data_IF_360906332774
#
_entry.id   IF_360906332774
#
_cell.length_a   1.000
_cell.length_b   1.000
_cell.length_c   1.000
_cell.angle_alpha   90.00
_cell.angle_beta   90.00
_cell.angle_gamma   90.00
#
_symmetry.space_group_name_H-M   'P 1'
#
loop_
_entity.id
_entity.type
_entity.pdbx_description
1 polymer ?
#
# COMPACT_ATOMS: atom_id res chain seq x y z
N UNK A 1 14.84 0.55 43.21
CA UNK A 1 14.75 1.45 42.82
C UNK A 1 15.65 2.03 41.87
N UNK A 2 16.77 1.67 40.93
CA UNK A 2 17.25 1.72 40.03
C UNK A 2 16.88 1.53 38.66
N UNK A 3 16.25 0.34 38.27
CA UNK A 3 15.69 -0.14 37.57
C UNK A 3 14.43 0.61 37.16
N UNK A 4 13.36 1.18 38.14
CA UNK A 4 12.89 1.80 37.42
C UNK A 4 12.85 2.98 36.98
N UNK A 5 14.28 3.67 37.27
CA UNK A 5 14.84 5.08 36.14
C UNK A 5 15.42 4.65 35.18
N UNK A 6 16.21 3.80 34.73
CA UNK A 6 16.42 3.09 33.18
C UNK A 6 15.31 3.29 32.63
N UNK A 7 13.88 2.18 32.95
CA UNK A 7 13.20 1.71 32.45
C UNK A 7 12.41 3.41 31.82
N UNK A 8 12.40 4.52 32.60
CA UNK A 8 11.49 5.47 32.24
C UNK A 8 12.86 6.31 31.74
N UNK A 9 13.99 6.59 31.52
CA UNK A 9 14.86 6.65 30.51
C UNK A 9 15.02 6.41 29.40
N UNK A 10 14.33 5.22 28.93
CA UNK A 10 14.76 4.10 28.18
C UNK A 10 13.28 4.81 27.47
N UNK A 11 12.23 4.74 27.81
CA UNK A 11 11.17 5.08 27.18
C UNK A 11 10.92 6.13 26.95
N UNK A 12 11.72 7.32 28.22
CA UNK A 12 11.83 8.88 27.32
C UNK A 12 12.74 9.03 25.89
N UNK A 13 13.56 7.96 26.05
CA UNK A 13 14.54 8.33 24.56
C UNK A 13 13.82 7.18 23.21
N UNK A 14 13.19 6.40 23.53
CA UNK A 14 12.87 5.42 22.75
C UNK A 14 11.38 6.17 22.12
N UNK A 15 10.67 6.43 23.03
CA UNK A 15 9.29 6.84 22.43
C UNK A 15 8.95 7.53 21.43
N UNK A 16 9.68 9.03 21.43
CA UNK A 16 9.79 10.25 20.27
C UNK A 16 9.99 9.69 19.20
N UNK A 17 11.17 8.40 19.00
CA UNK A 17 11.59 7.93 18.09
C UNK A 17 11.06 6.91 17.27
N UNK A 18 10.79 6.16 18.15
CA UNK A 18 9.63 4.72 17.57
C UNK A 18 8.26 5.37 16.87
N UNK A 19 7.89 6.86 17.05
CA UNK A 19 6.38 7.19 16.63
C UNK A 19 6.61 7.68 15.12
N UNK A 20 7.67 8.39 15.19
CA UNK A 20 7.74 9.00 13.60
C UNK A 20 7.76 8.14 12.38
N UNK A 21 8.13 7.39 12.47
CA UNK A 21 8.67 6.10 11.44
C UNK A 21 7.38 5.29 10.97
N UNK A 22 6.35 5.38 11.76
CA UNK A 22 5.67 4.66 12.32
C UNK A 22 3.82 5.35 11.61
N UNK A 23 3.23 6.14 12.08
CA UNK A 23 2.32 7.26 10.95
C UNK A 23 1.70 7.43 9.59
N UNK A 24 2.44 6.44 8.70
CA UNK A 24 2.50 6.07 7.48
C UNK A 24 1.06 5.39 7.08
N UNK A 25 0.22 5.99 6.53
CA UNK A 25 -0.87 4.91 5.86
C UNK A 25 -0.20 4.09 5.02
N UNK A 26 -0.57 2.65 5.58
CA UNK A 26 -0.63 1.53 4.63
C UNK A 26 -1.48 1.04 3.88
N UNK A 27 -2.36 1.26 4.46
CA UNK A 27 -3.70 0.89 3.73
C UNK A 27 -5.14 2.30 3.04
N UNK A 28 -5.48 2.59 2.33
CA UNK A 28 -6.86 3.30 1.66
C UNK A 28 -7.33 3.68 2.33
N UNK A 29 -8.30 2.63 3.24
CA UNK A 29 -9.07 2.82 4.73
C UNK A 29 -8.67 3.58 5.35
N UNK A 30 -7.35 3.61 6.13
CA UNK A 30 -6.89 4.41 7.21
C UNK A 30 -7.27 5.59 7.08
N UNK A 31 -7.43 5.93 8.35
CA UNK A 31 -8.04 7.16 8.45
C UNK A 31 -7.19 7.90 9.44
N UNK A 32 -6.73 9.44 9.52
CA UNK A 32 -5.84 9.34 10.35
C UNK A 32 -6.11 9.43 11.78
N UNK A 33 -7.41 9.25 12.64
CA UNK A 33 -7.92 9.29 13.73
C UNK A 33 -7.30 8.15 14.36
N UNK A 34 -7.52 6.81 13.22
CA UNK A 34 -7.29 5.07 13.67
C UNK A 34 -5.46 5.42 13.66
N UNK A 35 -5.18 6.40 13.30
CA UNK A 35 -3.10 6.09 13.38
C UNK A 35 -2.84 6.84 14.97
N UNK A 36 -3.76 7.97 14.49
CA UNK A 36 -3.60 9.13 16.23
C UNK A 36 -4.11 7.95 17.31
N UNK A 37 -5.29 6.82 17.32
CA UNK A 37 -5.56 6.04 18.51
C UNK A 37 -4.55 5.51 18.41
N UNK A 38 -3.92 4.80 17.54
CA UNK A 38 -3.03 3.80 18.07
C UNK A 38 -1.64 3.82 18.36
N UNK A 39 -1.26 5.42 17.99
CA UNK A 39 -0.32 6.61 18.64
C UNK A 39 -0.73 6.40 20.23
N UNK A 40 -1.88 6.96 20.54
CA UNK A 40 -2.13 7.13 22.01
C UNK A 40 -2.06 5.34 22.64
N UNK A 41 -2.50 4.35 21.91
CA UNK A 41 -2.26 3.08 22.60
C UNK A 41 -0.88 2.53 23.23
N UNK A 42 0.15 3.27 21.99
CA UNK A 42 1.59 3.33 22.33
C UNK A 42 2.17 3.92 23.70
N UNK A 43 1.53 5.21 24.22
CA UNK A 43 1.81 5.87 25.05
C UNK A 43 1.59 5.18 26.20
N UNK A 44 0.24 4.53 25.83
CA UNK A 44 -1.03 3.98 27.30
C UNK A 44 -0.11 2.83 27.89
N UNK A 45 0.99 2.46 27.64
CA UNK A 45 1.51 1.26 28.11
C UNK A 45 1.78 0.66 29.45
N UNK A 46 1.84 2.41 30.07
CA UNK A 46 2.32 2.68 32.02
C UNK A 46 0.47 2.81 32.27
N UNK A 47 -0.11 2.74 31.88
CA UNK A 47 -1.98 2.96 32.29
C UNK A 47 -2.56 1.89 31.68
N UNK A 48 -2.67 1.23 32.83
CA UNK A 48 -3.75 -0.08 32.50
C UNK A 48 -4.99 -0.70 32.05
N UNK A 49 -5.98 0.84 32.91
CA UNK A 49 -7.51 1.38 32.30
C UNK A 49 -7.33 1.73 30.76
N UNK A 50 -6.60 2.64 30.64
CA UNK A 50 -6.88 3.01 29.06
C UNK A 50 -5.88 2.40 28.34
N UNK A 51 -5.13 1.34 28.63
CA UNK A 51 -4.65 0.46 27.57
C UNK A 51 -5.79 -1.08 27.06
N UNK A 52 -6.25 -0.74 28.02
CA UNK A 52 -7.41 -1.70 27.77
C UNK A 52 -8.62 -1.49 27.19
N UNK A 53 -8.52 -0.04 27.05
CA UNK A 53 -9.67 0.30 26.46
C UNK A 53 -9.75 0.85 24.89
N UNK A 54 -8.71 1.04 24.57
CA UNK A 54 -7.90 1.56 23.79
C UNK A 54 -8.37 0.79 22.36
N UNK A 55 -7.97 -1.11 22.41
CA UNK A 55 -7.86 -1.74 21.54
C UNK A 55 -9.73 -1.60 20.83
N UNK A 56 -10.50 -1.55 21.88
CA UNK A 56 -11.68 -1.96 21.29
C UNK A 56 -12.04 -0.23 20.58
N UNK A 57 -12.18 0.98 20.96
CA UNK A 57 -12.56 1.59 20.27
C UNK A 57 -11.44 1.84 18.72
N UNK A 58 -10.31 1.47 18.67
CA UNK A 58 -9.87 1.13 17.41
C UNK A 58 -10.09 0.29 16.14
N UNK A 59 -10.39 -0.79 17.21
CA UNK A 59 -11.21 -1.94 16.16
C UNK A 59 -12.65 -1.36 15.64
N UNK A 60 -13.34 -0.68 16.48
CA UNK A 60 -14.72 -0.35 16.24
C UNK A 60 -14.32 0.76 14.89
N UNK A 61 -13.17 1.86 15.21
CA UNK A 61 -12.98 2.85 13.99
C UNK A 61 -12.40 2.32 12.67
N UNK A 62 -11.65 0.87 13.01
CA UNK A 62 -11.04 0.43 11.37
C UNK A 62 -12.46 -0.36 10.72
N UNK A 63 -13.19 -0.66 11.59
CA UNK A 63 -14.58 -1.34 11.00
C UNK A 63 -14.93 -0.29 10.27
N UNK A 64 -15.57 1.04 10.92
CA UNK A 64 -16.39 1.76 10.08
C UNK A 64 -15.64 2.33 8.78
N UNK A 65 -14.32 2.87 9.09
CA UNK A 65 -13.36 3.31 8.05
C UNK A 65 -13.50 2.13 7.02
N UNK A 66 -13.73 1.10 7.32
CA UNK A 66 -13.22 -0.19 5.85
C UNK A 66 -14.71 -0.23 5.66
N UNK A 67 -15.78 -0.54 5.88
CA UNK A 67 -17.22 -0.41 5.95
C UNK A 67 -17.28 0.69 4.48
N UNK A 68 -16.86 2.29 5.33
CA UNK A 68 -17.30 3.07 4.50
C UNK A 68 -16.29 3.56 3.20
N UNK A 69 -15.18 2.75 3.07
CA UNK A 69 -14.36 2.15 1.68
C UNK A 69 -14.73 1.53 0.87
N UNK A 70 -15.40 0.57 1.58
CA UNK A 70 -15.69 -0.17 0.55
C UNK A 70 -17.35 0.19 0.16
N UNK A 71 -17.86 0.70 0.60
CA UNK A 71 -18.99 1.32 0.13
C UNK A 71 -19.31 2.54 -0.87
N UNK A 72 -17.57 3.49 -0.30
CA UNK A 72 -17.22 3.98 -1.51
C UNK A 72 -16.78 3.51 -3.11
N UNK A 73 -16.11 2.47 -2.92
CA UNK A 73 -15.94 1.75 -3.90
C UNK A 73 -17.17 0.80 -4.79
N UNK A 74 -17.98 0.38 -3.72
CA UNK A 74 -19.13 -0.19 -4.85
C UNK A 74 -20.22 0.91 -5.52
N UNK A 75 -20.41 2.62 -4.90
CA UNK A 75 -21.15 3.06 -5.58
C UNK A 75 -19.78 4.23 -6.75
N UNK A 76 -18.28 3.62 -6.79
CA UNK A 76 -17.92 4.22 -7.87
C UNK A 76 -17.66 2.86 -8.59
N UNK A 77 -17.69 1.36 -8.63
CA UNK A 77 -17.88 0.69 -9.25
C UNK A 77 -19.14 0.44 -10.14
N UNK A 78 -20.61 0.94 -9.33
CA UNK A 78 -21.73 0.64 -9.87
C UNK A 78 -22.03 2.36 -10.81
N UNK A 79 -20.86 3.40 -10.55
CA UNK A 79 -21.33 4.60 -11.80
C UNK A 79 -20.25 4.15 -12.62
N UNK A 80 -19.49 3.10 -13.19
CA UNK A 80 -18.47 3.15 -13.75
C UNK A 80 -19.49 1.86 -14.64
N UNK A 81 -20.48 0.89 -14.03
CA UNK A 81 -21.36 -0.06 -14.85
C UNK A 81 -22.32 0.87 -15.56
N UNK A 82 -22.76 1.68 -14.87
CA UNK A 82 -24.02 2.48 -15.28
C UNK A 82 -23.62 3.53 -16.72
N UNK A 83 -22.22 4.04 -17.00
CA UNK A 83 -21.56 4.22 -18.02
C UNK A 83 -21.04 3.35 -18.99
N UNK A 84 -21.39 2.20 -18.88
CA UNK A 84 -20.82 1.00 -19.89
C UNK A 84 -18.94 0.88 -19.71
N UNK A 85 -18.67 1.42 -18.86
CA UNK A 85 -16.78 1.29 -18.95
C UNK A 85 -16.49 -0.09 -18.37
N UNK A 86 -17.13 -0.88 -18.82
CA UNK A 86 -16.70 -2.15 -18.37
C UNK A 86 -15.42 -2.28 -18.08
N UNK A 87 -13.90 -1.30 -19.29
CA UNK A 87 -12.93 -2.14 -18.91
C UNK A 87 -12.31 -1.33 -17.56
N UNK A 88 -12.52 -0.30 -16.88
CA UNK A 88 -12.77 0.30 -16.06
C UNK A 88 -13.27 -0.20 -14.70
N UNK A 89 -13.99 -0.51 -14.79
CA UNK A 89 -14.82 -1.52 -14.18
C UNK A 89 -13.99 -3.03 -13.52
N UNK A 90 -13.89 -3.66 -14.65
CA UNK A 90 -12.48 -4.61 -14.10
C UNK A 90 -11.49 -4.49 -13.93
N UNK A 91 -10.80 -3.21 -14.17
CA UNK A 91 -9.73 -2.88 -13.87
C UNK A 91 -9.67 -2.84 -11.98
N UNK A 92 -10.74 -1.87 -11.78
CA UNK A 92 -11.00 -1.52 -10.33
C UNK A 92 -11.39 -2.53 -9.44
N UNK A 93 -12.11 -3.79 -10.03
CA UNK A 93 -12.26 -5.25 -9.32
C UNK A 93 -11.02 -5.98 -9.26
N UNK A 94 -10.00 -5.95 -10.31
CA UNK A 94 -8.80 -6.42 -9.93
C UNK A 94 -7.65 -6.22 -8.97
N UNK A 95 -7.72 -4.52 -8.95
CA UNK A 95 -7.12 -3.87 -7.83
C UNK A 95 -7.35 -4.21 -6.92
N UNK A 96 -8.88 -4.66 -6.13
CA UNK A 96 -9.35 -4.69 -5.18
C UNK A 96 -9.61 -6.35 -4.54
N UNK A 97 -9.93 -6.96 -5.44
CA UNK A 97 -9.89 -8.24 -5.31
C UNK A 97 -8.64 -8.82 -5.14
N UNK A 98 -7.23 -8.19 -5.07
CA UNK A 98 -6.12 -8.20 -4.99
C UNK A 98 -5.36 -9.10 -6.04
N UNK A 99 -6.15 -9.84 -7.05
CA UNK A 99 -5.74 -10.51 -8.03
C UNK A 99 -4.75 -9.81 -9.30
N UNK A 100 -4.81 -8.44 -8.82
CA UNK A 100 -3.70 -7.39 -9.46
C UNK A 100 -2.27 -7.29 -8.84
N UNK A 101 -1.33 -8.72 -9.49
CA UNK A 101 -0.20 -8.74 -8.63
C UNK A 101 0.62 -7.60 -9.86
N UNK A 102 1.11 -6.74 -8.92
CA UNK A 102 2.45 -6.22 -9.63
C UNK A 102 3.42 -7.16 -10.04
N UNK A 103 3.34 -7.46 -11.40
CA UNK A 103 4.07 -7.88 -12.19
C UNK A 103 5.37 -6.98 -12.19
N UNK A 104 7.11 -7.84 -11.74
CA UNK A 104 8.05 -7.34 -11.68
C UNK A 104 8.32 -6.95 -13.93
N UNK A 105 8.42 -5.80 -13.93
CA UNK A 105 8.99 -5.52 -15.15
C UNK A 105 9.81 -6.95 -16.02
N UNK A 106 9.89 -7.54 -16.88
CA UNK A 106 10.39 -8.59 -17.53
C UNK A 106 11.83 -8.40 -17.64
N UNK A 107 12.73 -9.09 -17.17
CA UNK A 107 14.47 -8.91 -17.23
C UNK A 107 14.79 -8.99 -18.20
N UNK A 108 15.16 -7.67 -18.78
CA UNK A 108 15.77 -8.09 -20.48
C UNK A 108 17.02 -8.68 -20.48
N UNK A 109 17.07 -9.81 -21.16
CA UNK A 109 17.79 -10.57 -21.96
C UNK A 109 18.30 -10.37 -23.18
N UNK A 110 19.97 -10.69 -23.22
CA UNK A 110 20.20 -10.97 -24.86
C UNK A 110 20.10 -12.58 -25.47
N UNK A 111 20.03 -12.58 -26.43
CA UNK A 111 19.67 -14.55 -26.78
C UNK A 111 20.99 -15.17 -26.48
N UNK A 112 21.83 -14.90 -25.67
CA UNK A 112 22.66 -15.52 -24.53
C UNK A 112 22.45 -15.52 -23.53
N UNK A 113 21.30 -15.71 -23.51
CA UNK A 113 20.68 -15.45 -21.81
C UNK A 113 21.44 -14.20 -20.23
N UNK A 114 22.10 -13.45 -21.06
CA UNK A 114 22.87 -12.50 -19.93
C UNK A 114 22.04 -11.17 -19.77
N UNK A 115 22.47 -10.62 -18.95
CA UNK A 115 21.39 -9.60 -18.25
C UNK A 115 21.62 -8.28 -19.16
N UNK A 116 20.74 -7.53 -19.86
CA UNK A 116 21.21 -6.42 -20.51
C UNK A 116 21.32 -5.33 -19.13
N UNK A 117 22.62 -4.75 -18.17
CA UNK A 117 22.07 -4.23 -17.36
C UNK A 117 22.48 -2.41 -18.60
N UNK A 118 23.13 -2.43 -19.35
CA UNK A 118 23.66 -1.32 -20.49
C UNK A 118 22.81 -0.53 -21.07
N UNK A 119 22.70 1.31 -20.60
CA UNK A 119 22.24 1.78 -21.14
C UNK A 119 21.76 1.62 -22.38
N UNK A 120 22.94 1.86 -23.18
CA UNK A 120 23.17 1.85 -24.73
C UNK A 120 22.39 0.51 -25.33
N UNK A 121 22.46 -0.73 -24.93
CA UNK A 121 21.55 -1.89 -24.98
C UNK A 121 20.22 -1.85 -24.70
N UNK A 122 19.71 -1.51 -24.20
CA UNK A 122 18.57 -1.37 -23.94
C UNK A 122 17.93 -0.18 -24.74
N UNK A 123 18.47 0.97 -25.35
CA UNK A 123 18.07 1.53 -26.10
C UNK A 123 18.29 1.21 -27.43
N UNK A 124 18.92 0.26 -28.34
CA UNK A 124 18.94 -0.37 -29.29
C UNK A 124 17.70 -1.88 -29.21
N UNK A 125 17.90 -2.29 -28.14
CA UNK A 125 16.52 -3.49 -28.21
C UNK A 125 15.07 -3.20 -27.94
N UNK A 126 15.05 -1.46 -27.36
CA UNK A 126 13.41 -0.45 -27.11
C UNK A 126 13.53 -0.11 -28.89
N UNK A 127 14.03 0.06 -29.95
CA UNK A 127 13.91 0.19 -31.09
C UNK A 127 13.58 -1.09 -32.31
N UNK A 128 14.48 -2.19 -31.72
CA UNK A 128 13.56 -3.51 -32.63
C UNK A 128 12.75 -4.02 -31.99
N UNK A 129 12.36 -3.84 -31.14
CA UNK A 129 10.90 -4.36 -30.90
C UNK A 129 9.86 -3.05 -30.93
N UNK A 130 10.26 -2.21 -30.82
CA UNK A 130 9.19 -0.78 -31.65
C UNK A 130 9.18 -1.34 -33.09
N UNK A 131 10.05 -1.65 -33.98
CA UNK A 131 9.89 -2.11 -35.53
C UNK A 131 8.99 -3.44 -35.51
N UNK A 132 9.57 -4.52 -34.81
CA UNK A 132 8.56 -5.27 -35.11
C UNK A 132 7.00 -5.44 -34.79
N UNK A 133 6.47 -4.77 -33.81
CA UNK A 133 5.13 -4.13 -33.42
C UNK A 133 4.39 -3.50 -34.33
N UNK A 134 5.08 -2.62 -34.98
CA UNK A 134 4.77 -1.77 -36.14
C UNK A 134 4.44 -2.34 -36.90
N UNK A 135 5.57 -3.47 -37.35
CA UNK A 135 5.27 -4.42 -39.09
C UNK A 135 4.31 -5.88 -38.61
N UNK A 136 4.30 -5.69 -37.40
CA UNK A 136 3.11 -6.85 -37.18
C UNK A 136 1.74 -6.22 -37.20
N UNK A 137 1.24 -4.75 -36.88
CA UNK A 137 -0.46 -4.34 -37.26
C UNK A 137 -0.40 -4.42 -38.42
N UNK A 138 0.56 -4.04 -39.55
CA UNK A 138 0.77 -3.39 -41.17
C UNK A 138 0.80 -5.00 -41.83
N UNK A 139 0.23 -6.39 -40.89
CA UNK A 139 -0.41 -7.56 -41.89
C UNK A 139 -1.61 -8.15 -41.24
N UNK A 140 -2.59 -6.95 -41.25
CA UNK A 140 -3.76 -7.52 -40.88
C UNK A 140 -4.81 -6.85 -42.11
#
# INVERSE_FOLDING_TARGET
MQMNRLEKTINKVCLPNLITTMNIKKKRWMTTEILELMGKKRLAKNEPTTYRQLPNSIKGKMKLAKEKWIKELCEEMENLDSKHDIFNMHKKLREVGGTFKKQSPPMLTDETNNIILNEAEKLEFGKTTSQIYWKTTDLK
#
